data_IF_033921950994
#
_entry.id   IF_033921950994
#
_cell.length_a   1.000
_cell.length_b   1.000
_cell.length_c   1.000
_cell.angle_alpha   90.00
_cell.angle_beta   90.00
_cell.angle_gamma   90.00
#
_symmetry.space_group_name_H-M   'P 1'
#
loop_
_entity.id
_entity.type
_entity.pdbx_description
1 polymer ?
#
# COMPACT_ATOMS: atom_id res chain seq x y z
N UNK A 1 16.89 -10.22 2.94
CA UNK A 1 15.48 -11.07 2.33
C UNK A 1 16.59 -10.88 0.52
N UNK A 2 16.61 -9.68 0.38
CA UNK A 2 17.45 -10.68 -1.05
C UNK A 2 18.84 -11.22 -1.38
N UNK A 3 19.42 -10.34 -0.48
CA UNK A 3 21.08 -11.20 -0.44
C UNK A 3 21.01 -12.19 -0.13
N UNK A 4 19.69 -12.69 0.56
CA UNK A 4 20.04 -14.21 1.09
C UNK A 4 19.12 -15.15 0.03
N UNK A 5 18.53 -14.38 -1.17
CA UNK A 5 17.59 -15.61 -1.51
C UNK A 5 16.81 -15.97 -1.76
N UNK A 6 16.32 -15.48 -0.07
CA UNK A 6 15.36 -15.81 0.26
C UNK A 6 14.11 -15.54 -0.55
N UNK A 7 14.20 -14.40 -1.13
CA UNK A 7 12.83 -13.33 -2.07
C UNK A 7 12.86 -14.94 -3.24
N UNK A 8 13.95 -14.92 -4.33
CA UNK A 8 13.84 -15.78 -5.31
C UNK A 8 13.43 -17.42 -5.07
N UNK A 9 13.63 -17.97 -3.68
CA UNK A 9 12.88 -19.14 -3.15
C UNK A 9 11.40 -19.10 -3.07
N UNK A 10 10.65 -17.66 -2.51
CA UNK A 10 9.42 -17.81 -2.42
C UNK A 10 9.08 -17.52 -3.72
N UNK A 11 9.16 -16.25 -4.73
CA UNK A 11 8.62 -16.43 -6.10
C UNK A 11 8.95 -17.92 -6.86
N UNK A 12 9.87 -18.61 -6.66
CA UNK A 12 10.03 -19.77 -7.49
C UNK A 12 9.00 -20.91 -6.74
N UNK A 13 8.85 -20.68 -5.25
CA UNK A 13 7.30 -21.61 -4.88
C UNK A 13 5.84 -21.07 -5.33
N UNK A 14 5.72 -19.57 -5.55
CA UNK A 14 4.64 -18.97 -6.11
C UNK A 14 4.21 -19.77 -7.43
N UNK A 15 5.48 -19.40 -7.99
CA UNK A 15 5.74 -19.76 -9.57
C UNK A 15 5.42 -21.31 -9.75
N UNK A 16 5.76 -22.27 -8.91
CA UNK A 16 5.28 -23.25 -8.71
C UNK A 16 4.28 -23.97 -8.71
N UNK A 17 2.92 -23.48 -7.72
CA UNK A 17 1.76 -23.24 -7.76
C UNK A 17 0.75 -22.72 -9.01
N UNK A 18 1.44 -21.97 -9.13
CA UNK A 18 0.33 -20.80 -10.06
C UNK A 18 0.62 -21.08 -11.60
N UNK A 19 1.58 -21.46 -11.66
CA UNK A 19 2.22 -21.81 -13.35
C UNK A 19 2.89 -20.45 -13.89
N UNK A 20 3.55 -20.83 -15.47
CA UNK A 20 4.47 -19.43 -15.76
C UNK A 20 3.49 -19.47 -16.46
N UNK A 21 2.16 -20.13 -17.21
CA UNK A 21 1.52 -19.62 -18.07
C UNK A 21 0.69 -18.72 -18.61
N UNK A 22 0.97 -17.58 -17.56
CA UNK A 22 -0.09 -16.35 -17.64
C UNK A 22 0.37 -15.37 -16.98
N UNK A 23 1.07 -14.33 -17.36
CA UNK A 23 1.80 -13.39 -16.57
C UNK A 23 0.49 -12.09 -15.68
N UNK A 24 -0.52 -12.27 -16.11
CA UNK A 24 -1.94 -11.91 -15.54
C UNK A 24 -2.08 -12.87 -13.74
N UNK A 25 -1.78 -14.17 -13.88
CA UNK A 25 -2.03 -14.40 -12.76
C UNK A 25 -0.88 -13.67 -11.44
N UNK A 26 0.69 -13.72 -12.21
CA UNK A 26 1.50 -13.27 -11.54
C UNK A 26 1.43 -11.82 -10.94
N UNK A 27 0.58 -11.00 -11.81
CA UNK A 27 0.10 -9.34 -11.41
C UNK A 27 -0.83 -9.74 -10.24
N UNK A 28 -1.99 -10.97 -10.17
CA UNK A 28 -3.50 -11.58 -9.31
C UNK A 28 -2.78 -11.67 -7.92
N UNK A 29 -1.56 -12.34 -7.72
CA UNK A 29 -0.97 -13.20 -7.27
C UNK A 29 0.20 -12.01 -5.92
N UNK A 30 0.41 -10.98 -6.74
CA UNK A 30 0.93 -9.74 -5.74
C UNK A 30 -0.27 -9.00 -5.16
N UNK A 31 -1.29 -8.76 -5.65
CA UNK A 31 -2.67 -8.28 -5.90
C UNK A 31 -3.24 -8.58 -4.58
N UNK A 32 -3.57 -9.98 -4.57
CA UNK A 32 -4.14 -10.95 -3.42
C UNK A 32 -3.24 -10.44 -2.10
N UNK A 33 -1.79 -10.73 -1.69
CA UNK A 33 -0.95 -10.90 -0.78
C UNK A 33 -1.33 -9.65 -0.63
N UNK A 34 -1.42 -8.25 -1.59
CA UNK A 34 -1.02 -6.95 -1.05
C UNK A 34 -2.75 -6.79 -0.76
N UNK A 35 -3.61 -6.77 -0.71
CA UNK A 35 -4.61 -7.03 -0.24
C UNK A 35 -5.11 -7.45 1.09
N UNK A 36 -4.72 -8.82 1.27
CA UNK A 36 -4.54 -9.78 2.75
C UNK A 36 -3.65 -8.98 3.90
N UNK A 37 -2.75 -8.49 3.21
CA UNK A 37 -2.02 -7.68 4.47
C UNK A 37 -2.70 -6.54 4.49
N UNK A 38 -3.29 -5.40 3.61
CA UNK A 38 -3.49 -4.29 4.19
C UNK A 38 -4.63 -4.40 4.52
N UNK A 39 -5.86 -5.22 4.45
CA UNK A 39 -7.36 -5.41 5.05
C UNK A 39 -6.60 -5.86 6.40
N UNK A 40 -5.59 -6.93 6.68
CA UNK A 40 -5.37 -6.87 8.09
C UNK A 40 -4.95 -6.03 9.10
N UNK A 41 -4.93 -4.87 8.32
CA UNK A 41 -4.17 -3.52 9.45
C UNK A 41 -3.01 -3.16 8.37
N UNK A 42 -2.15 -4.33 7.92
CA UNK A 42 -0.97 -3.60 7.45
C UNK A 42 -0.72 -2.66 6.58
N UNK A 43 0.01 -1.42 6.99
CA UNK A 43 0.16 -0.41 6.59
C UNK A 43 0.72 -0.54 4.75
N UNK A 44 0.35 -0.29 3.81
CA UNK A 44 0.77 0.23 2.63
C UNK A 44 1.92 0.36 2.31
N UNK A 45 2.78 1.22 3.11
CA UNK A 45 4.28 1.71 2.97
C UNK A 45 4.87 -0.33 3.27
N UNK A 46 4.25 -0.67 4.26
CA UNK A 46 5.33 -1.40 5.00
C UNK A 46 4.75 -2.74 3.67
N UNK A 47 3.75 -2.73 2.81
CA UNK A 47 2.97 -4.20 1.69
C UNK A 47 4.19 -3.44 0.76
N UNK A 48 4.36 -2.44 0.19
CA UNK A 48 5.20 -1.92 -0.66
C UNK A 48 6.51 -2.98 -0.66
N UNK A 49 7.05 -2.51 0.81
CA UNK A 49 8.99 -2.54 1.27
C UNK A 49 8.63 -4.55 1.19
N UNK A 50 7.55 -5.25 1.36
CA UNK A 50 7.34 -6.42 1.55
C UNK A 50 6.94 -7.03 0.21
N UNK A 51 6.55 -6.78 -0.89
CA UNK A 51 6.23 -6.76 -1.96
C UNK A 51 7.35 -6.55 -2.68
N UNK A 52 8.36 -5.67 -2.95
CA UNK A 52 9.28 -5.18 -3.84
C UNK A 52 10.16 -6.37 -4.14
N UNK A 53 10.84 -6.49 -3.13
CA UNK A 53 11.58 -8.19 -3.08
C UNK A 53 11.23 -9.32 -3.91
N UNK A 54 10.42 -9.48 -3.20
CA UNK A 54 8.91 -10.54 -4.21
C UNK A 54 9.12 -10.48 -5.35
N UNK A 55 8.48 -9.71 -5.86
CA UNK A 55 7.70 -9.12 -7.01
C UNK A 55 9.31 -9.01 -8.20
N UNK A 56 9.55 -8.62 -8.04
CA UNK A 56 11.29 -8.14 -8.94
C UNK A 56 11.33 -9.51 -9.61
N UNK A 57 12.26 -10.56 -8.51
CA UNK A 57 11.93 -12.11 -9.62
C UNK A 57 10.69 -12.72 -9.93
N UNK A 58 9.29 -12.42 -9.76
CA UNK A 58 8.22 -12.91 -10.44
C UNK A 58 8.10 -11.83 -11.66
N UNK A 59 8.49 -10.94 -11.30
CA UNK A 59 8.26 -10.26 -13.05
C UNK A 59 9.24 -10.75 -13.92
N UNK A 60 10.25 -10.57 -13.26
CA UNK A 60 11.54 -11.31 -14.27
C UNK A 60 11.77 -12.71 -14.92
N UNK A 61 10.88 -13.70 -14.49
CA UNK A 61 10.71 -15.01 -14.30
C UNK A 61 9.55 -15.06 -15.60
N UNK A 62 8.43 -14.46 -15.54
CA UNK A 62 7.23 -13.94 -16.43
C UNK A 62 7.70 -13.35 -17.46
N UNK A 63 8.93 -12.17 -17.30
CA UNK A 63 9.35 -11.29 -18.62
C UNK A 63 8.10 -10.51 -18.96
N UNK A 64 7.49 -9.72 -17.38
CA UNK A 64 6.97 -8.49 -17.15
C UNK A 64 7.35 -6.99 -17.17
N UNK A 65 7.08 -6.10 -18.32
CA UNK A 65 7.49 -5.02 -17.89
C UNK A 65 7.47 -4.37 -16.66
N UNK A 66 8.57 -4.21 -15.76
CA UNK A 66 8.55 -3.64 -13.98
C UNK A 66 7.70 -2.15 -14.19
N UNK A 67 7.47 -1.23 -15.07
CA UNK A 67 6.97 -0.09 -15.03
C UNK A 67 4.96 -0.68 -14.79
N UNK A 68 4.82 -1.63 -14.61
CA UNK A 68 3.31 -2.40 -14.31
C UNK A 68 3.37 -2.79 -12.76
N UNK A 69 4.63 -3.29 -12.06
CA UNK A 69 4.57 -2.86 -10.62
C UNK A 69 3.45 -2.28 -10.13
N UNK A 70 3.58 -0.75 -10.08
CA UNK A 70 2.66 -0.16 -9.42
C UNK A 70 1.36 -0.53 -9.32
N UNK A 71 0.95 -1.18 -10.15
CA UNK A 71 -0.66 -1.56 -10.25
C UNK A 71 -0.97 -2.56 -9.27
N UNK A 72 -0.35 -4.13 -9.19
CA UNK A 72 -0.82 -4.97 -8.71
C UNK A 72 -1.00 -4.59 -7.03
N UNK A 73 0.24 -3.83 -6.87
CA UNK A 73 0.59 -3.46 -5.74
C UNK A 73 -0.54 -2.08 -4.86
N UNK A 74 -0.64 -1.24 -5.65
CA UNK A 74 -1.45 0.19 -5.33
C UNK A 74 -2.75 -0.05 -5.10
N UNK A 75 -3.15 -1.06 -6.06
CA UNK A 75 -4.68 -1.70 -6.17
C UNK A 75 -4.96 -2.12 -5.45
N UNK A 76 -4.11 -3.60 -5.11
CA UNK A 76 -4.88 -4.55 -3.80
C UNK A 76 -4.51 -4.17 -2.40
N UNK A 77 -3.22 -3.04 -2.25
CA UNK A 77 -3.74 -2.11 -0.97
C UNK A 77 -3.56 -0.99 -0.99
N UNK A 78 -3.85 -0.11 -2.04
CA UNK A 78 -4.60 0.91 -2.37
C UNK A 78 -5.68 1.91 -2.30
N UNK A 79 -6.80 0.75 -2.65
CA UNK A 79 -7.99 0.73 -2.51
C UNK A 79 -9.00 0.41 -2.07
N UNK A 80 -9.69 -0.65 -2.31
CA UNK A 80 -10.68 -1.34 -1.43
C UNK A 80 -10.77 -1.79 -0.22
N UNK A 81 -9.23 -2.47 -0.08
CA UNK A 81 -9.14 -3.27 1.27
C UNK A 81 -9.04 -1.85 2.15
N UNK A 82 -8.27 -0.49 1.60
CA UNK A 82 -7.53 0.55 2.42
C UNK A 82 -9.08 1.09 2.87
N UNK A 83 -10.24 1.48 1.97
CA UNK A 83 -10.65 2.65 1.61
C UNK A 83 -12.41 1.99 2.29
N UNK A 84 -12.65 1.21 1.28
CA UNK A 84 -13.99 1.27 0.86
C UNK A 84 -14.71 -0.74 1.79
N UNK A 85 -13.95 -0.84 1.95
CA UNK A 85 -14.36 -2.69 2.34
C UNK A 85 -14.76 -2.35 4.24
N UNK A 86 -15.55 -3.05 4.29
CA UNK A 86 -15.79 -3.08 5.58
C UNK A 86 -15.30 -3.42 6.98
N UNK A 87 -14.99 -2.66 8.12
CA UNK A 87 -14.07 -2.99 9.03
C UNK A 87 -12.60 -3.38 8.67
N UNK A 88 -12.11 -2.36 7.84
CA UNK A 88 -10.85 -2.13 7.39
C UNK A 88 -10.08 -1.56 8.72
N UNK A 89 -9.19 -1.63 9.15
CA UNK A 89 -8.54 -1.14 10.81
C UNK A 89 -7.46 0.04 10.42
N UNK A 90 -7.68 0.45 8.67
CA UNK A 90 -6.50 0.86 7.99
C UNK A 90 -6.58 2.63 9.02
N UNK A 91 -6.19 3.62 8.66
CA UNK A 91 -6.22 4.60 9.09
C UNK A 91 -7.14 5.91 8.60
N UNK A 92 -7.39 5.41 7.14
CA UNK A 92 -8.05 5.92 6.41
C UNK A 92 -9.90 5.86 6.92
N UNK A 93 -9.49 4.73 7.68
CA UNK A 93 -10.90 3.92 7.57
C UNK A 93 -11.56 4.37 9.39
N UNK A 94 -10.59 4.75 9.57
CA UNK A 94 -10.55 5.21 11.47
C UNK A 94 -10.38 6.88 11.58
N UNK A 95 -10.15 7.60 10.72
CA UNK A 95 -9.83 9.23 11.05
C UNK A 95 -11.60 9.36 10.98
N UNK A 96 -12.47 9.02 10.33
CA UNK A 96 -13.84 9.58 9.64
C UNK A 96 -14.53 9.24 10.81
N UNK A 97 -14.21 8.18 12.03
CA UNK A 97 -15.29 7.63 13.16
C UNK A 97 -14.89 8.48 14.25
N UNK A 98 -13.71 9.74 14.17
CA UNK A 98 -13.49 9.82 15.39
C UNK A 98 -13.95 11.60 15.57
N UNK A 99 -14.70 12.12 13.94
CA UNK A 99 -14.87 12.85 13.64
C UNK A 99 -16.59 12.82 13.34
N UNK A 100 -17.01 11.86 12.68
CA UNK A 100 -18.43 11.36 12.38
C UNK A 100 -19.62 10.78 13.70
N UNK A 101 -18.34 10.05 14.66
CA UNK A 101 -19.07 8.92 15.54
C UNK A 101 -19.66 8.13 15.16
N UNK A 102 -19.11 7.43 13.99
CA UNK A 102 -19.69 6.33 13.36
C UNK A 102 -18.77 5.44 13.75
N UNK A 103 -18.98 3.97 13.27
CA UNK A 103 -18.03 2.83 13.28
C UNK A 103 -17.47 2.43 11.89
N UNK A 104 -16.19 1.44 12.11
CA UNK A 104 -15.57 1.01 11.23
C UNK A 104 -16.33 0.29 10.01
N UNK A 105 -17.68 -0.46 10.23
CA UNK A 105 -18.34 -1.37 9.82
C UNK A 105 -19.40 -0.76 9.13
N UNK A 106 -19.51 0.60 9.31
CA UNK A 106 -21.08 1.63 8.84
C UNK A 106 -21.41 1.33 7.12
N UNK A 107 -22.10 1.61 6.89
CA UNK A 107 -23.25 1.58 5.53
C UNK A 107 -22.32 0.42 4.83
N UNK A 108 -22.59 -1.01 5.24
CA UNK A 108 -21.92 -1.94 4.69
C UNK A 108 -22.32 -2.31 3.33
N UNK A 109 -23.59 -1.98 3.25
CA UNK A 109 -24.08 -2.52 1.80
C UNK A 109 -23.33 -1.83 0.80
N UNK A 110 -23.04 -0.55 1.00
CA UNK A 110 -22.73 0.73 -0.11
C UNK A 110 -21.16 0.43 -0.01
N UNK A 111 -20.29 -0.07 1.24
CA UNK A 111 -19.41 -0.43 1.10
C UNK A 111 -18.78 -1.57 0.32
N UNK A 112 -19.68 -2.58 0.32
CA UNK A 112 -19.69 -3.49 -0.57
C UNK A 112 -19.39 -3.82 -2.10
N UNK A 113 -20.94 -3.17 -2.16
CA UNK A 113 -21.12 -2.36 -3.82
C UNK A 113 -20.07 -1.65 -3.99
N UNK A 114 -19.18 -0.78 -3.62
CA UNK A 114 -18.19 -0.11 -4.15
C UNK A 114 -16.79 -0.93 -3.90
N UNK A 115 -16.61 -1.24 -3.05
CA UNK A 115 -15.79 -2.60 -3.19
C UNK A 115 -15.25 -3.29 -4.27
N UNK A 116 -16.65 -3.87 -4.48
CA UNK A 116 -16.79 -5.10 -5.85
C UNK A 116 -16.44 -4.21 -7.29
N UNK A 117 -16.91 -2.87 -7.29
CA UNK A 117 -16.61 -2.17 -8.03
C UNK A 117 -15.26 -1.59 -8.37
N UNK A 118 -14.75 -1.08 -7.61
CA UNK A 118 -13.21 -1.16 -7.37
C UNK A 118 -12.52 -2.40 -7.87
N UNK A 119 -12.89 -3.60 -7.15
CA UNK A 119 -12.19 -4.62 -7.59
C UNK A 119 -12.10 -4.99 -9.06
N UNK A 120 -13.23 -5.31 -9.64
CA UNK A 120 -13.89 -5.10 -10.47
C UNK A 120 -13.24 -4.43 -12.02
N UNK A 121 -12.94 -3.09 -11.91
CA UNK A 121 -11.94 -2.11 -12.15
C UNK A 121 -10.73 -2.14 -12.30
N UNK A 122 -10.16 -2.86 -11.63
CA UNK A 122 -8.44 -2.98 -11.24
C UNK A 122 -8.63 -4.02 -11.82
N UNK A 123 -9.58 -4.99 -11.68
CA UNK A 123 -8.54 -6.53 -12.80
C UNK A 123 -9.11 -6.11 -13.83
N UNK A 124 -9.95 -5.52 -14.38
CA UNK A 124 -10.11 -5.26 -15.88
C UNK A 124 -8.46 -3.91 -16.40
N UNK A 125 -8.41 -3.03 -15.68
CA UNK A 125 -7.63 -2.01 -16.07
C UNK A 125 -6.33 -2.81 -15.90
N UNK A 126 -5.70 -3.77 -14.92
CA UNK A 126 -4.36 -4.31 -15.01
C UNK A 126 -4.53 -5.70 -15.55
N UNK A 127 -5.57 -6.11 -16.97
CA UNK A 127 -5.63 -6.55 -17.63
C UNK A 127 -5.26 -6.05 -18.73
N UNK A 128 -6.03 -4.89 -19.31
CA UNK A 128 -6.03 -3.52 -20.61
C UNK A 128 -4.37 -3.31 -20.25
N UNK A 129 -4.06 -3.33 -19.41
CA UNK A 129 -2.06 -2.09 -19.29
C UNK A 129 -1.48 -3.62 -19.65
N UNK A 130 -1.90 -4.61 -18.80
CA UNK A 130 -0.91 -5.88 -19.22
C UNK A 130 -1.05 -6.71 -20.81
N UNK A 131 -2.19 -6.29 -21.00
CA UNK A 131 -2.10 -6.72 -22.58
C UNK A 131 -1.61 -5.32 -23.78
N UNK A 132 -1.91 -4.38 -23.44
CA UNK A 132 -1.31 -3.17 -24.03
C UNK A 132 0.68 -3.06 -24.14
N UNK A 133 0.97 -3.40 -22.59
CA UNK A 133 2.43 -3.91 -22.72
C UNK A 133 2.80 -4.95 -23.44
N UNK A 134 1.87 -5.86 -23.36
CA UNK A 134 2.48 -7.05 -24.58
C UNK A 134 2.64 -6.78 -25.47
N UNK A 135 1.40 -6.11 -26.30
CA UNK A 135 1.05 -5.77 -27.72
C UNK A 135 2.67 -4.72 -28.19
N UNK A 136 2.67 -4.13 -26.84
CA UNK A 136 4.32 -3.80 -27.46
C UNK A 136 5.33 -4.09 -27.67
N UNK A 137 5.41 -5.15 -27.09
CA UNK A 137 6.76 -6.06 -27.08
C UNK A 137 7.91 -5.37 -25.50
N UNK A 138 7.09 -4.95 -24.84
CA UNK A 138 7.50 -4.35 -23.52
C UNK A 138 8.26 -5.57 -22.44
N UNK A 139 8.84 -5.82 -21.96
CA UNK A 139 9.76 -7.01 -21.44
C UNK A 139 10.74 -6.17 -19.76
N UNK A 140 10.86 -7.23 -19.36
CA UNK A 140 11.87 -6.56 -18.04
C UNK A 140 12.59 -6.35 -18.20
N UNK A 141 13.24 -4.92 -17.83
CA UNK A 141 14.32 -4.50 -18.01
C UNK A 141 14.68 -3.92 -16.48
N UNK A 142 16.34 -4.27 -15.87
CA UNK A 142 16.42 -4.03 -14.91
C UNK A 142 17.18 -2.59 -14.54
N UNK A 143 16.89 -1.47 -14.22
CA UNK A 143 17.29 -0.07 -14.30
C UNK A 143 18.65 -0.06 -13.32
N UNK A 144 19.44 0.39 -14.46
CA UNK A 144 21.09 0.23 -14.24
C UNK A 144 21.61 0.96 -12.86
N UNK A 145 20.40 1.54 -12.07
CA UNK A 145 20.94 2.52 -10.79
C UNK A 145 20.32 1.52 -9.59
N UNK A 146 20.13 0.02 -9.33
CA UNK A 146 19.84 -0.80 -8.32
C UNK A 146 21.43 -1.19 -8.17
N UNK A 147 21.43 -0.62 -6.77
CA UNK A 147 23.05 -1.22 -6.48
C UNK A 147 22.84 -3.06 -6.14
N UNK A 148 23.63 -3.58 -6.97
CA UNK A 148 23.68 -5.23 -7.50
C UNK A 148 23.59 -6.06 -6.09
N UNK A 149 22.30 -6.18 -5.21
CA UNK A 149 22.60 -7.14 -4.35
C UNK A 149 23.36 -8.63 -4.62
N UNK A 150 24.72 -8.33 -3.98
CA UNK A 150 25.52 -9.71 -3.99
C UNK A 150 24.59 -10.75 -3.26
N UNK A 151 23.39 -11.81 -4.37
CA UNK A 151 22.67 -12.62 -3.88
C UNK A 151 23.91 -14.22 -3.77
N UNK A 152 23.57 -14.58 -2.62
CA UNK A 152 24.40 -15.85 -2.21
C UNK A 152 23.88 -17.17 -3.01
N UNK A 153 25.35 -17.73 -3.46
CA UNK A 153 24.94 -19.15 -4.25
C UNK A 153 23.98 -19.87 -3.86
N UNK A 154 24.20 -19.41 -2.16
CA UNK A 154 22.75 -20.87 -1.61
C UNK A 154 21.86 -20.06 -1.00
N UNK A 155 20.55 -20.59 -1.31
CA UNK A 155 19.23 -20.29 -1.05
C UNK A 155 18.68 -20.87 -0.30
N UNK A 156 17.95 -20.19 1.22
CA UNK A 156 17.48 -20.95 2.47
C UNK A 156 16.10 -21.65 1.52
N UNK A 157 15.12 -22.42 2.19
CA UNK A 157 14.00 -23.41 2.28
C UNK A 157 13.28 -22.31 1.90
N UNK A 158 11.86 -22.82 1.67
CA UNK A 158 11.05 -21.45 1.72
C UNK A 158 9.79 -21.67 2.75
N UNK A 159 10.51 -22.19 4.29
CA UNK A 159 9.41 -22.19 5.30
C UNK A 159 10.62 -21.11 6.46
N UNK A 160 11.90 -21.20 5.67
CA UNK A 160 12.96 -20.18 6.46
C UNK A 160 12.73 -18.52 5.69
N UNK A 161 12.39 -18.75 4.49
CA UNK A 161 12.11 -17.59 3.75
C UNK A 161 10.82 -16.83 4.06
N UNK A 162 9.92 -17.53 3.98
CA UNK A 162 8.65 -16.93 4.64
C UNK A 162 8.71 -16.44 6.05
N UNK A 163 9.75 -16.84 6.83
CA UNK A 163 9.26 -17.02 8.34
C UNK A 163 9.49 -15.39 8.94
N UNK A 164 10.00 -14.35 8.46
CA UNK A 164 10.55 -13.24 8.35
C UNK A 164 9.32 -11.95 8.21
N UNK A 165 8.38 -12.57 7.26
CA UNK A 165 7.03 -12.05 6.98
C UNK A 165 6.12 -12.25 7.52
N UNK A 166 6.42 -13.66 7.96
CA UNK A 166 5.07 -14.28 8.81
C UNK A 166 5.62 -13.92 9.98
N UNK A 167 6.35 -13.56 10.79
CA UNK A 167 6.65 -12.72 12.16
C UNK A 167 6.39 -11.26 12.60
N UNK A 168 6.73 -10.19 11.05
CA UNK A 168 6.37 -8.93 10.55
C UNK A 168 4.42 -9.05 10.65
N UNK A 169 3.86 -9.87 10.11
CA UNK A 169 2.07 -10.22 10.65
C UNK A 169 1.83 -10.28 11.58
N UNK A 170 3.02 -11.60 11.99
CA UNK A 170 2.05 -11.95 13.47
C UNK A 170 2.02 -11.18 14.59
N UNK A 171 3.30 -10.31 14.56
CA UNK A 171 3.33 -9.17 15.75
C UNK A 171 2.70 -8.28 15.46
N UNK A 172 2.13 -7.83 14.25
CA UNK A 172 1.71 -6.95 14.14
C UNK A 172 -0.17 -7.12 14.33
N UNK A 173 -0.41 -8.50 14.14
CA UNK A 173 -1.68 -8.95 14.48
C UNK A 173 -1.99 -9.24 16.01
N UNK A 174 -1.08 -9.93 16.85
CA UNK A 174 -0.65 -10.10 17.95
C UNK A 174 -0.87 -9.14 19.28
N UNK A 175 -0.04 -7.99 18.56
CA UNK A 175 0.44 -6.78 19.24
C UNK A 175 -0.33 -5.43 19.28
N UNK A 176 -1.42 -5.10 18.49
CA UNK A 176 -2.66 -4.36 17.21
C UNK A 176 -2.58 -3.54 18.48
N UNK A 177 -2.74 -3.70 19.70
CA UNK A 177 -3.25 -2.47 20.97
C UNK A 177 -1.95 -1.69 20.94
N UNK A 178 -0.70 -2.03 20.70
CA UNK A 178 0.34 -1.50 21.42
C UNK A 178 0.92 -0.06 20.70
N UNK A 179 0.86 0.90 20.93
CA UNK A 179 1.79 1.68 20.01
C UNK A 179 2.80 1.97 19.22
N UNK A 180 3.07 1.93 18.63
CA UNK A 180 3.78 1.98 17.31
C UNK A 180 4.38 0.80 17.35
N UNK A 181 2.88 -0.27 16.86
CA UNK A 181 3.46 -1.68 16.59
C UNK A 181 4.19 -2.61 15.18
N UNK A 182 3.77 -1.14 14.51
CA UNK A 182 4.61 -1.11 12.99
C UNK A 182 5.63 -1.39 13.08
N UNK A 183 6.30 -0.47 14.07
CA UNK A 183 8.14 -0.22 14.34
C UNK A 183 8.77 -1.06 14.81
N UNK A 184 7.89 -1.95 16.05
CA UNK A 184 8.16 -3.23 16.64
C UNK A 184 8.14 -4.88 15.61
N UNK A 185 7.21 -4.83 14.97
CA UNK A 185 7.04 -5.69 14.06
C UNK A 185 7.96 -5.65 12.95
N UNK A 186 8.30 -5.03 12.45
CA UNK A 186 9.55 -4.65 11.38
C UNK A 186 10.89 -5.02 12.18
N UNK A 187 11.28 -4.28 13.19
CA UNK A 187 12.41 -4.83 14.14
C UNK A 187 12.29 -6.63 14.36
N UNK A 188 11.14 -6.87 15.09
CA UNK A 188 11.10 -8.45 15.03
C UNK A 188 11.43 -9.08 14.06
N UNK A 189 11.07 -9.05 12.38
CA UNK A 189 11.15 -8.98 11.13
C UNK A 189 12.87 -8.60 10.85
N UNK A 190 13.22 -7.67 11.06
CA UNK A 190 14.76 -7.29 10.61
C UNK A 190 15.83 -8.49 11.30
N UNK A 191 15.21 -9.12 12.88
CA UNK A 191 16.30 -9.50 13.97
C UNK A 191 15.83 -11.26 13.45
N UNK A 192 15.00 -11.12 13.07
CA UNK A 192 14.94 -12.63 12.94
C UNK A 192 15.57 -13.32 11.39
N UNK A 193 15.64 -11.91 10.71
CA UNK A 193 16.07 -11.88 9.14
C UNK A 193 17.47 -12.04 9.50
N UNK A 194 17.97 -11.37 10.21
CA UNK A 194 19.34 -11.22 10.85
C UNK A 194 19.86 -12.70 11.44
N UNK A 195 19.19 -12.82 12.08
CA UNK A 195 19.64 -14.05 12.58
C UNK A 195 19.21 -15.36 11.64
N UNK A 196 18.17 -15.67 10.81
CA UNK A 196 18.33 -16.66 10.32
C UNK A 196 19.18 -16.69 8.88
N UNK A 197 18.92 -15.60 8.14
CA UNK A 197 19.85 -15.47 6.64
C UNK A 197 21.06 -15.26 7.35
N UNK A 198 21.70 -15.57 8.29
CA UNK A 198 23.03 -15.09 8.99
C UNK A 198 24.14 -16.00 7.68
N UNK A 199 23.79 -17.65 7.57
CA UNK A 199 24.25 -18.90 6.86
C UNK A 199 24.35 -18.01 5.58
N UNK A 200 23.47 -17.67 4.94
CA UNK A 200 22.69 -17.32 3.53
C UNK A 200 23.49 -15.95 3.21
N UNK A 201 23.86 -14.74 4.23
CA UNK A 201 25.02 -13.67 4.15
C UNK A 201 26.01 -13.56 3.63
N UNK A 202 26.32 -12.84 2.19
CA UNK A 202 27.94 -12.78 1.94
C UNK A 202 28.80 -12.28 3.12
N UNK A 203 27.80 -10.82 3.54
CA UNK A 203 28.24 -10.04 4.60
C UNK A 203 27.21 -9.06 5.34
N UNK A 204 26.91 -9.48 6.59
CA UNK A 204 25.06 -8.90 6.86
C UNK A 204 25.38 -7.26 7.54
N UNK A 205 27.10 -7.10 8.12
CA UNK A 205 27.19 -5.64 8.29
C UNK A 205 27.31 -4.70 7.47
N UNK A 206 27.50 -5.44 6.37
CA UNK A 206 27.53 -4.41 5.04
C UNK A 206 26.51 -4.16 4.46
N UNK A 207 25.54 -5.47 4.37
CA UNK A 207 23.72 -5.52 4.29
C UNK A 207 23.09 -4.29 5.00
N UNK A 208 23.06 -4.62 6.43
CA UNK A 208 22.67 -3.85 7.15
C UNK A 208 22.75 -2.16 7.43
N UNK A 209 24.64 -1.58 7.08
CA UNK A 209 24.63 -0.43 6.54
C UNK A 209 24.30 0.24 5.25
N UNK A 210 23.86 -0.49 4.42
CA UNK A 210 23.61 -0.25 3.04
C UNK A 210 22.32 0.37 3.14
N UNK A 211 21.32 -1.24 3.74
CA UNK A 211 19.77 -0.60 4.13
C UNK A 211 19.69 0.40 4.60
N UNK A 212 20.37 0.38 5.96
CA UNK A 212 20.26 1.70 7.13
C UNK A 212 20.71 3.32 6.04
N UNK A 213 21.05 3.43 5.02
CA UNK A 213 20.99 4.42 4.39
C UNK A 213 20.21 4.55 3.17
N UNK A 214 20.00 3.25 2.87
CA UNK A 214 18.68 3.43 1.74
C UNK A 214 17.80 3.76 2.45
N UNK A 215 17.46 3.51 3.51
CA UNK A 215 15.89 3.87 4.33
C UNK A 215 15.98 5.58 4.62
N UNK A 216 16.82 6.46 4.18
CA UNK A 216 17.03 7.71 4.44
C UNK A 216 16.38 8.05 3.95
N UNK A 217 16.40 8.39 2.20
CA UNK A 217 15.76 9.08 1.83
C UNK A 217 14.11 8.75 1.56
N UNK A 218 13.53 7.69 1.79
CA UNK A 218 11.91 7.35 1.80
C UNK A 218 11.67 7.99 2.86
N UNK A 219 12.36 7.73 4.24
CA UNK A 219 11.97 8.18 5.53
C UNK A 219 11.86 9.70 5.32
N UNK A 220 12.53 10.56 4.95
CA UNK A 220 12.56 11.80 5.11
C UNK A 220 11.36 12.47 3.78
N UNK A 221 11.45 11.91 2.38
CA UNK A 221 10.60 11.95 1.89
C UNK A 221 9.28 12.05 2.14
N UNK A 222 8.48 10.95 2.58
CA UNK A 222 7.28 10.92 3.51
C UNK A 222 6.90 11.91 4.30
N UNK A 223 8.11 12.06 5.40
CA UNK A 223 7.82 12.97 6.57
C UNK A 223 7.52 14.84 5.79
N UNK A 224 8.54 14.90 4.92
CA UNK A 224 7.99 16.11 4.27
C UNK A 224 6.88 16.12 3.87
N UNK A 225 6.60 14.99 3.08
CA UNK A 225 5.07 15.46 2.16
C UNK A 225 3.47 15.45 3.66
N UNK A 226 3.85 14.68 4.46
CA UNK A 226 3.39 15.14 5.31
C UNK A 226 2.87 16.04 6.50
N UNK A 227 3.99 16.58 7.02
CA UNK A 227 5.01 18.06 7.19
C UNK A 227 4.36 18.74 6.36
N UNK A 228 4.25 19.00 4.44
CA UNK A 228 3.62 19.80 3.91
C UNK A 228 2.52 20.51 3.91
N UNK A 229 1.14 19.04 3.84
CA UNK A 229 0.30 18.77 4.49
C UNK A 229 -0.71 19.84 5.28
N UNK A 230 0.40 19.73 6.38
CA UNK A 230 0.23 20.48 7.59
C UNK A 230 0.04 21.92 7.51
N UNK A 231 1.09 22.22 6.78
CA UNK A 231 1.89 23.66 6.96
C UNK A 231 1.03 24.63 5.67
N UNK A 232 0.11 23.78 4.69
CA UNK A 232 -0.88 23.81 3.21
C UNK A 232 -2.00 24.10 4.15
N UNK A 233 -2.75 23.66 4.71
CA UNK A 233 -4.15 23.74 5.74
C UNK A 233 -3.95 25.36 6.46
N UNK A 234 -2.61 26.06 7.00
CA UNK A 234 -2.34 27.28 7.74
C UNK A 234 -1.98 28.05 6.94
N UNK A 235 -2.09 27.96 5.78
CA UNK A 235 -1.77 29.02 4.53
C UNK A 235 -2.86 29.65 4.02
N UNK A 236 -2.62 31.12 3.80
CA UNK A 236 -3.83 31.86 3.17
C UNK A 236 -4.51 31.27 1.86
N UNK A 237 -3.44 30.40 1.20
CA UNK A 237 -3.59 29.83 -0.41
C UNK A 237 -4.99 28.37 -0.01
N UNK A 238 -5.07 27.96 1.44
CA UNK A 238 -5.76 27.22 1.48
C UNK A 238 -7.22 27.25 1.70
N UNK A 239 -8.23 28.81 1.69
CA UNK A 239 -8.99 28.78 1.81
C UNK A 239 -9.22 28.95 -0.02
N UNK A 240 -8.66 29.12 -0.72
CA UNK A 240 -8.85 29.38 -2.81
C UNK A 240 -9.64 28.10 -2.85
N UNK A 241 -8.73 26.69 -2.05
CA UNK A 241 -9.39 25.69 -1.99
C UNK A 241 -10.76 25.16 -1.88
N UNK A 242 -10.85 25.77 -0.35
CA UNK A 242 -12.06 25.71 0.35
C UNK A 242 -13.39 26.36 -0.68
N UNK A 243 -13.01 27.40 -0.95
CA UNK A 243 -13.68 28.16 -2.39
C UNK A 243 -14.18 26.70 -3.11
N UNK A 244 -13.31 26.86 -3.68
CA UNK A 244 -13.41 25.49 -5.40
C UNK A 244 -14.57 24.58 -4.22
N UNK A 245 -13.95 24.01 -3.69
CA UNK A 245 -14.68 22.83 -2.98
C UNK A 245 -16.47 22.99 -3.30
N UNK A 246 -17.24 24.97 -2.87
CA UNK A 246 -18.66 24.89 -2.65
C UNK A 246 -18.67 25.59 -3.83
N UNK A 247 -18.12 25.22 -5.05
CA UNK A 247 -18.16 25.20 -6.84
C UNK A 247 -18.57 24.39 -7.12
N UNK A 248 -18.34 22.97 -6.40
CA UNK A 248 -18.56 21.92 -7.52
C UNK A 248 -19.52 21.76 -7.55
N UNK A 249 -20.44 21.41 -8.94
CA UNK A 249 -21.63 21.41 -9.34
C UNK A 249 -22.33 19.56 -8.72
N UNK A 250 -23.38 19.45 -8.52
CA UNK A 250 -24.12 18.13 -8.31
C UNK A 250 -24.26 17.64 -6.86
N UNK A 251 -24.51 16.68 -6.48
CA UNK A 251 -24.60 16.05 -5.40
C UNK A 251 -23.69 16.29 -4.16
N UNK A 252 -24.18 16.77 -2.84
CA UNK A 252 -22.77 16.96 -1.81
C UNK A 252 -21.80 15.96 -1.52
N UNK A 253 -22.40 14.78 -2.09
CA UNK A 253 -21.62 13.30 -1.49
C UNK A 253 -20.20 13.65 -3.10
N UNK A 254 -20.63 13.93 -3.83
CA UNK A 254 -19.98 13.87 -5.50
C UNK A 254 -18.92 15.25 -4.98
N UNK A 255 -19.57 16.36 -4.41
CA UNK A 255 -18.59 17.57 -4.32
C UNK A 255 -17.55 17.21 -2.90
N UNK A 256 -17.93 16.49 -2.00
CA UNK A 256 -17.07 15.92 -0.79
C UNK A 256 -15.98 14.66 -1.65
N UNK A 257 -16.27 13.98 -2.10
CA UNK A 257 -15.18 12.56 -2.72
C UNK A 257 -14.44 13.60 -3.85
N UNK A 258 -14.74 14.58 -4.46
CA UNK A 258 -14.01 15.41 -5.71
C UNK A 258 -12.45 16.19 -4.69
N UNK A 259 -13.72 16.59 -3.86
CA UNK A 259 -12.37 17.71 -3.05
C UNK A 259 -11.69 17.06 -1.99
N UNK A 260 -11.47 16.12 -1.39
CA UNK A 260 -11.10 15.25 -0.61
C UNK A 260 -10.20 14.13 -1.91
N UNK A 261 -10.73 13.99 -3.05
CA UNK A 261 -9.16 13.28 -3.82
C UNK A 261 -8.37 14.53 -4.29
N UNK A 262 -8.87 16.20 -4.69
CA UNK A 262 -8.11 17.02 -4.88
C UNK A 262 -7.34 16.79 -3.92
N UNK A 263 -7.59 17.37 -2.84
CA UNK A 263 -6.79 17.49 -1.26
C UNK A 263 -5.58 16.36 -1.42
N UNK A 264 -6.25 15.28 -1.28
CA UNK A 264 -5.14 13.92 -1.92
C UNK A 264 -4.40 14.22 -2.83
N UNK A 265 -4.58 14.62 -3.75
CA UNK A 265 -3.20 14.92 -5.19
C UNK A 265 -2.61 16.11 -4.60
N UNK A 266 -2.52 16.64 -4.13
CA UNK A 266 -2.34 17.87 -3.87
C UNK A 266 -0.80 17.87 -2.50
N UNK A 267 -1.91 17.43 -1.57
CA UNK A 267 -1.15 16.99 -0.20
C UNK A 267 0.26 15.47 -0.69
N UNK A 268 -0.08 14.38 -1.42
CA UNK A 268 0.51 13.49 -2.23
C UNK A 268 0.45 12.22 -0.29
N UNK A 269 -0.60 12.39 0.27
CA UNK A 269 -0.46 11.75 1.78
C UNK A 269 -2.62 11.11 1.68
N UNK A 270 -2.78 9.96 1.51
CA UNK A 270 -4.08 9.73 1.67
C UNK A 270 -4.93 10.06 3.16
N UNK A 271 -3.86 9.67 3.96
CA UNK A 271 -4.31 9.38 5.71
C UNK A 271 -4.30 11.23 6.30
N UNK A 272 -3.84 11.86 5.81
CA UNK A 272 -3.32 13.67 5.88
C UNK A 272 -4.48 14.06 5.40
N UNK A 273 -4.73 13.65 3.66
CA UNK A 273 -5.94 14.45 3.10
C UNK A 273 -7.44 14.17 4.08
N UNK A 274 -7.15 12.45 4.29
CA UNK A 274 -8.92 12.34 5.15
C UNK A 274 -8.68 13.07 6.23
N UNK A 275 -7.84 12.95 6.87
CA UNK A 275 -7.61 13.65 8.11
C UNK A 275 -7.69 15.27 8.42
N UNK A 276 -7.60 16.10 7.19
CA UNK A 276 -7.86 17.47 6.55
C UNK A 276 -9.41 17.36 6.09
N UNK A 277 -9.84 16.28 5.16
CA UNK A 277 -11.41 17.08 4.78
C UNK A 277 -11.77 16.28 6.23
N UNK A 278 -11.93 15.38 6.91
CA UNK A 278 -12.74 15.18 7.98
C UNK A 278 -12.64 16.51 9.04
N UNK A 279 -11.80 16.95 9.37
CA UNK A 279 -11.83 18.40 10.27
C UNK A 279 -12.31 19.59 9.36
N UNK A 280 -12.33 19.54 8.42
CA UNK A 280 -12.02 21.17 7.71
C UNK A 280 -13.50 20.86 7.01
N UNK A 281 -13.78 19.57 6.16
CA UNK A 281 -15.26 19.60 5.31
C UNK A 281 -15.98 18.75 5.72
N UNK A 282 -15.87 17.89 6.21
CA UNK A 282 -17.06 17.36 6.64
C UNK A 282 -18.44 17.86 7.78
N UNK A 283 -17.56 19.01 9.09
CA UNK A 283 -18.86 19.84 9.56
C UNK A 283 -20.10 20.63 8.59
N UNK A 284 -18.90 21.36 7.24
CA UNK A 284 -20.25 21.73 6.89
C UNK A 284 -21.08 20.69 5.80
N UNK A 285 -21.16 19.78 5.60
CA UNK A 285 -22.00 18.41 5.23
C UNK A 285 -22.83 17.94 6.27
N UNK A 286 -22.26 17.80 7.69
CA UNK A 286 -22.92 17.87 8.48
C UNK A 286 -24.54 18.36 8.77
N UNK A 287 -23.60 20.09 8.46
CA UNK A 287 -24.85 21.22 8.43
C UNK A 287 -25.61 20.90 7.56
N UNK A 288 -25.67 20.17 6.64
CA UNK A 288 -26.58 20.24 5.50
C UNK A 288 -27.52 19.03 5.87
N UNK A 289 -27.02 18.27 6.90
CA UNK A 289 -28.21 17.15 7.42
C UNK A 289 -27.85 16.23 6.44
N UNK A 290 -26.70 15.47 5.95
CA UNK A 290 -26.30 14.38 5.67
C UNK A 290 -25.97 13.50 6.02
N UNK A 291 -26.45 11.99 5.69
CA UNK A 291 -25.82 10.67 6.76
C UNK A 291 -24.52 10.81 6.88
N UNK A 292 -24.19 10.63 8.11
CA UNK A 292 -22.47 10.86 8.92
C UNK A 292 -22.08 9.54 8.39
N UNK A 293 -22.76 7.92 8.61
CA UNK A 293 -22.46 7.06 7.32
C UNK A 293 -22.08 7.18 5.86
N UNK A 294 -22.56 8.15 5.26
CA UNK A 294 -22.58 8.31 3.67
C UNK A 294 -21.32 8.63 3.85
N UNK A 295 -21.10 10.22 4.77
CA UNK A 295 -20.06 11.07 4.92
C UNK A 295 -18.84 10.09 4.79
N UNK A 296 -18.53 8.98 5.70
CA UNK A 296 -17.53 8.16 6.67
C UNK A 296 -16.98 7.91 5.01
N UNK A 297 -17.91 7.32 4.46
CA UNK A 297 -17.82 5.85 3.21
C UNK A 297 -17.14 6.93 2.08
N UNK A 298 -17.20 7.99 1.72
CA UNK A 298 -17.28 9.13 0.52
C UNK A 298 -15.79 9.64 0.96
N UNK A 299 -15.90 10.31 1.88
CA UNK A 299 -14.61 11.20 2.25
C UNK A 299 -13.32 10.49 2.19
#
# INVERSE_FOLDING_TARGET
MEASGATQTIANSILKVMGKDSPYKGLLTITLIASILTYGGVSIFVVIFTLLPLSRPLFKELNINWALFPIPVFWGAGTYTMTTLPGAPSIQNVIPTKVLGTSLTVAPVISLAASLTLLVFGLLYMAYCLKKSLANGENYSEEEDETVVVVSDKTPNLFLSVLPLVSLIGTIFILNKVPNVLAIGLLVSILISALIFYPYLPNQKEILNAATTASIVPAFATSSTVAFGTVLTLSAGFAVIQEWIQQIPGSPLISLSVSTALVSGIIGSSSGAVGIASSNFLPAYLEMGINPELLHRVV
#
